data_IF_930244379748
#
_entry.id   IF_930244379748
#
_cell.length_a   1.000
_cell.length_b   1.000
_cell.length_c   1.000
_cell.angle_alpha   90.00
_cell.angle_beta   90.00
_cell.angle_gamma   90.00
#
_symmetry.space_group_name_H-M   'P 1'
#
loop_
_entity.id
_entity.type
_entity.pdbx_description
1 polymer ?
#
# COMPACT_ATOMS: atom_id res chain seq x y z
N UNK A 1 28.55 9.08 -19.04
CA UNK A 1 27.48 8.32 -19.44
C UNK A 1 27.59 6.87 -19.58
N UNK A 2 26.78 6.28 -18.34
CA UNK A 2 27.08 4.63 -18.80
C UNK A 2 26.35 3.70 -19.44
N UNK A 3 26.61 2.11 -19.78
CA UNK A 3 25.77 1.53 -20.90
C UNK A 3 24.47 2.08 -20.51
N UNK A 4 24.06 2.13 -22.01
CA UNK A 4 22.62 2.01 -21.75
C UNK A 4 21.49 1.05 -21.90
N UNK A 5 20.70 0.94 -21.65
CA UNK A 5 19.89 -0.42 -21.55
C UNK A 5 19.17 -0.96 -22.56
N UNK A 6 19.45 -1.85 -23.03
CA UNK A 6 18.85 -3.06 -24.19
C UNK A 6 17.66 -2.23 -24.51
N UNK A 7 17.38 -1.64 -25.92
CA UNK A 7 16.22 -0.91 -25.58
C UNK A 7 16.07 0.65 -25.67
N UNK A 8 17.02 0.96 -25.33
CA UNK A 8 16.30 2.36 -24.59
C UNK A 8 17.38 3.26 -25.77
N UNK A 9 16.85 4.40 -26.45
CA UNK A 9 17.89 4.97 -27.76
C UNK A 9 19.15 5.33 -27.06
N UNK A 10 20.04 5.27 -28.47
CA UNK A 10 21.68 5.22 -28.59
C UNK A 10 21.45 6.83 -27.80
N UNK A 11 22.69 7.28 -27.08
CA UNK A 11 23.56 8.14 -26.92
C UNK A 11 23.35 9.14 -27.83
N UNK A 12 23.69 8.88 -29.30
CA UNK A 12 23.67 9.48 -30.51
C UNK A 12 22.21 10.17 -30.87
N UNK A 13 21.51 9.24 -30.64
CA UNK A 13 19.80 9.90 -30.55
C UNK A 13 19.35 11.20 -29.03
N UNK A 14 20.44 10.84 -28.23
CA UNK A 14 20.05 11.42 -27.57
C UNK A 14 20.82 13.09 -27.58
N UNK A 15 21.90 13.12 -27.88
CA UNK A 15 22.86 14.01 -28.69
C UNK A 15 22.51 15.14 -29.50
N UNK A 16 22.04 13.87 -30.86
CA UNK A 16 21.02 14.61 -31.49
C UNK A 16 19.65 15.21 -31.14
N UNK A 17 18.84 15.59 -29.88
CA UNK A 17 17.96 16.10 -29.45
C UNK A 17 16.63 15.27 -30.05
N UNK A 18 16.78 14.22 -30.39
CA UNK A 18 15.47 13.01 -30.51
C UNK A 18 14.81 12.73 -29.62
N UNK A 19 15.63 12.49 -28.55
CA UNK A 19 14.95 12.07 -27.06
C UNK A 19 14.75 13.32 -26.35
N UNK A 20 13.86 13.65 -25.78
CA UNK A 20 13.51 14.31 -24.32
C UNK A 20 13.35 13.85 -22.69
N UNK A 21 13.69 12.32 -22.99
CA UNK A 21 13.64 11.64 -21.83
C UNK A 21 14.60 10.52 -21.78
N UNK A 22 16.03 10.38 -21.18
CA UNK A 22 16.54 8.81 -21.32
C UNK A 22 16.81 8.90 -20.18
N UNK A 23 16.70 7.22 -19.57
CA UNK A 23 16.56 6.72 -18.22
C UNK A 23 18.11 5.57 -18.27
N UNK A 24 18.66 5.67 -17.69
CA UNK A 24 20.06 5.18 -17.61
C UNK A 24 19.98 4.24 -16.34
N UNK A 25 20.24 3.18 -16.37
CA UNK A 25 20.72 2.01 -14.59
C UNK A 25 21.98 2.35 -14.92
N UNK A 26 22.66 2.50 -13.79
CA UNK A 26 23.81 2.08 -13.31
C UNK A 26 23.91 1.56 -12.20
N UNK A 27 25.14 0.66 -11.33
CA UNK A 27 25.34 0.43 -10.34
C UNK A 27 25.91 1.19 -9.06
N UNK A 28 25.47 1.38 -7.98
CA UNK A 28 25.71 2.36 -7.33
C UNK A 28 26.53 1.21 -5.99
N UNK A 29 27.69 2.16 -5.63
CA UNK A 29 29.25 1.78 -4.89
C UNK A 29 28.55 1.74 -3.35
N UNK A 30 27.23 2.54 -3.10
CA UNK A 30 26.45 3.13 -1.77
C UNK A 30 26.50 1.50 -0.75
N UNK A 31 26.86 1.86 -0.08
CA UNK A 31 26.46 0.55 0.69
C UNK A 31 25.04 0.37 1.82
N UNK A 32 24.00 -0.24 1.27
CA UNK A 32 22.77 0.16 1.67
C UNK A 32 22.44 -0.92 2.90
N UNK A 33 22.44 -0.51 4.03
CA UNK A 33 21.51 -1.46 5.33
C UNK A 33 20.10 -1.35 5.22
N UNK A 34 19.77 -2.22 5.69
CA UNK A 34 18.16 -2.62 6.19
C UNK A 34 17.68 -3.27 7.24
N UNK A 35 17.11 -3.28 7.60
CA UNK A 35 16.72 -3.33 8.81
C UNK A 35 14.93 -3.72 9.01
N UNK A 36 14.35 -4.51 9.52
CA UNK A 36 12.98 -4.52 9.32
C UNK A 36 12.28 -5.92 9.96
N UNK A 37 11.35 -5.63 10.68
CA UNK A 37 10.86 -6.80 11.39
C UNK A 37 9.14 -6.52 11.33
N UNK A 38 8.36 -7.04 11.72
CA UNK A 38 7.25 -7.30 11.83
C UNK A 38 6.31 -8.20 12.60
N UNK A 39 5.34 -7.49 13.17
CA UNK A 39 4.52 -8.41 14.73
C UNK A 39 3.42 -8.66 14.28
N UNK A 40 2.38 -9.81 14.64
CA UNK A 40 1.12 -9.37 14.51
C UNK A 40 0.62 -10.76 15.21
N UNK A 41 -0.67 -10.31 15.64
CA UNK A 41 -1.77 -11.08 16.75
C UNK A 41 -2.78 -11.08 16.13
N UNK A 42 -3.34 -12.40 16.48
CA UNK A 42 -4.96 -12.55 16.26
C UNK A 42 -5.81 -13.20 17.48
N UNK A 43 -6.72 -12.90 17.62
CA UNK A 43 -7.43 -13.43 19.14
C UNK A 43 -8.89 -14.11 18.73
N UNK A 44 -9.22 -15.05 19.01
CA UNK A 44 -10.87 -15.47 18.74
C UNK A 44 -11.23 -15.25 19.89
N UNK A 45 -12.39 -14.27 20.17
CA UNK A 45 -12.94 -14.01 21.50
C UNK A 45 -14.37 -15.22 21.68
N UNK A 46 -14.93 -14.58 22.65
CA UNK A 46 -16.36 -15.47 22.74
C UNK A 46 -17.35 -14.50 21.85
N UNK A 47 -18.16 -15.44 21.72
CA UNK A 47 -19.83 -14.97 20.76
C UNK A 47 -19.04 -14.43 19.17
N UNK A 48 -18.14 -15.04 18.93
CA UNK A 48 -17.36 -15.09 17.29
C UNK A 48 -16.66 -14.24 17.19
N UNK A 49 -16.46 -13.31 18.43
CA UNK A 49 -15.93 -12.13 17.98
C UNK A 49 -13.92 -12.87 17.36
N UNK A 50 -13.58 -11.90 16.34
CA UNK A 50 -12.00 -12.07 15.84
C UNK A 50 -11.47 -10.62 16.20
N UNK A 51 -10.27 -10.43 16.76
CA UNK A 51 -9.40 -9.14 16.61
C UNK A 51 -8.43 -9.66 15.89
N UNK A 52 -7.29 -8.79 15.37
CA UNK A 52 -6.66 -8.98 14.46
C UNK A 52 -5.49 -7.26 14.83
N UNK A 53 -4.49 -7.62 15.33
CA UNK A 53 -3.19 -6.70 14.95
C UNK A 53 -1.88 -6.75 14.47
N UNK A 54 -1.59 -5.96 13.80
CA UNK A 54 0.20 -6.14 12.88
C UNK A 54 0.70 -4.93 12.86
N UNK A 55 1.82 -4.94 13.24
CA UNK A 55 3.06 -3.88 12.94
C UNK A 55 3.91 -4.35 11.72
N UNK A 56 4.30 -3.40 11.40
CA UNK A 56 6.10 -3.74 10.30
C UNK A 56 6.46 -2.32 10.50
N UNK A 57 7.89 -2.71 10.87
CA UNK A 57 8.86 -1.33 11.00
C UNK A 57 9.70 -1.76 9.86
N UNK A 58 10.61 -0.89 9.06
CA UNK A 58 11.29 -1.35 7.43
C UNK A 58 11.90 0.31 7.90
N UNK A 59 13.54 0.02 7.79
CA UNK A 59 14.28 1.29 7.75
C UNK A 59 15.81 1.13 6.71
N UNK A 60 16.00 1.94 5.98
CA UNK A 60 17.25 2.08 5.41
C UNK A 60 18.19 3.02 6.06
N UNK A 61 19.72 2.61 5.85
CA UNK A 61 20.47 3.55 6.17
C UNK A 61 21.33 3.10 4.85
N UNK A 62 21.71 4.38 4.56
CA UNK A 62 22.93 4.89 3.80
C UNK A 62 23.18 6.34 3.48
N UNK A 63 24.57 6.29 3.32
CA UNK A 63 25.15 7.75 3.11
C UNK A 63 25.09 8.00 1.96
N UNK A 64 24.29 9.37 1.10
CA UNK A 64 23.81 9.78 0.52
C UNK A 64 24.80 10.69 -0.11
N UNK A 65 26.00 11.21 0.34
CA UNK A 65 26.74 12.17 0.49
C UNK A 65 27.49 11.42 -0.77
N UNK A 66 27.87 9.78 -0.55
CA UNK A 66 29.01 9.01 -1.24
C UNK A 66 28.18 9.17 -2.82
N UNK A 67 26.88 8.84 -3.35
CA UNK A 67 26.62 9.01 -4.50
C UNK A 67 24.81 10.23 -4.74
N UNK A 68 25.26 11.72 -4.66
CA UNK A 68 24.42 12.38 -4.84
C UNK A 68 23.21 12.15 -5.98
N UNK A 69 23.44 11.33 -6.91
CA UNK A 69 22.91 11.11 -7.71
C UNK A 69 21.75 9.74 -7.15
N UNK A 70 22.12 8.89 -6.22
CA UNK A 70 21.26 7.28 -5.95
C UNK A 70 19.92 8.11 -5.85
N UNK A 71 19.15 7.31 -6.11
CA UNK A 71 17.42 7.30 -5.83
C UNK A 71 17.81 6.07 -5.32
N UNK A 72 17.17 6.14 -3.96
CA UNK A 72 17.04 4.94 -3.56
C UNK A 72 15.60 3.95 -3.86
N UNK A 73 14.28 4.66 -4.03
CA UNK A 73 13.12 4.05 -4.65
C UNK A 73 12.44 3.24 -3.76
N UNK A 74 12.81 3.07 -2.49
CA UNK A 74 12.35 2.17 -1.54
C UNK A 74 10.98 2.76 -1.10
N UNK A 75 10.40 3.79 -1.55
CA UNK A 75 8.81 4.07 -1.45
C UNK A 75 8.21 2.84 -0.02
N UNK A 76 9.17 3.07 1.19
CA UNK A 76 8.40 2.19 1.95
C UNK A 76 8.42 3.28 3.09
N UNK A 77 6.96 3.13 4.32
CA UNK A 77 6.71 4.14 5.24
C UNK A 77 7.75 3.01 6.23
N UNK A 78 8.23 4.06 7.47
CA UNK A 78 9.01 3.15 8.08
C UNK A 78 7.90 2.68 9.13
N UNK A 79 6.95 2.64 9.31
CA UNK A 79 6.12 2.54 10.24
C UNK A 79 4.53 2.11 9.82
N UNK A 80 3.99 1.04 9.98
CA UNK A 80 2.71 0.64 9.43
C UNK A 80 2.32 -0.25 10.24
N UNK A 81 1.00 0.21 10.87
CA UNK A 81 0.18 -0.78 11.93
C UNK A 81 -1.53 -1.03 10.85
N UNK A 82 -1.93 -2.27 11.05
CA UNK A 82 -3.43 -2.03 10.49
C UNK A 82 -3.91 -3.26 11.83
N UNK A 83 -5.15 -2.99 12.04
CA UNK A 83 -5.87 -3.71 13.28
C UNK A 83 -7.24 -4.11 12.64
N UNK A 84 -7.87 -5.02 12.93
CA UNK A 84 -9.47 -5.43 12.41
C UNK A 84 -9.98 -5.72 13.71
N UNK A 85 -11.50 -5.71 13.83
CA UNK A 85 -12.26 -6.49 14.49
C UNK A 85 -13.37 -7.16 13.55
N UNK A 86 -13.96 -8.39 13.62
CA UNK A 86 -14.94 -8.95 12.87
C UNK A 86 -15.90 -9.70 14.20
N UNK A 87 -16.98 -10.23 13.50
CA UNK A 87 -18.22 -11.16 13.72
C UNK A 87 -18.73 -12.14 12.71
N UNK A 88 -18.57 -12.88 12.49
CA UNK A 88 -19.65 -13.62 11.22
C UNK A 88 -20.68 -14.13 12.01
N UNK A 89 -21.79 -13.71 13.04
CA UNK A 89 -22.51 -14.17 13.20
C UNK A 89 -22.79 -13.60 14.73
N UNK A 90 -22.62 -12.07 14.43
CA UNK A 90 -23.31 -11.25 15.76
C UNK A 90 -24.74 -11.52 16.36
N UNK A 91 -25.78 -11.98 15.05
CA UNK A 91 -27.00 -12.39 15.66
C UNK A 91 -27.03 -13.21 14.37
N UNK A 92 -28.42 -13.39 14.18
CA UNK A 92 -28.64 -14.79 12.87
C UNK A 92 -28.26 -14.30 11.79
N UNK A 93 -27.63 -14.94 10.88
CA UNK A 93 -27.01 -14.79 9.79
C UNK A 93 -26.59 -13.05 9.40
N UNK A 94 -26.29 -12.66 10.39
CA UNK A 94 -25.78 -11.36 10.30
C UNK A 94 -24.09 -11.23 10.89
N UNK A 95 -23.40 -10.68 10.01
CA UNK A 95 -22.23 -10.05 10.41
C UNK A 95 -21.44 -8.76 10.04
N UNK A 96 -20.26 -8.68 10.61
CA UNK A 96 -19.59 -7.23 10.10
C UNK A 96 -17.78 -7.51 10.22
N UNK A 97 -17.15 -6.42 9.30
CA UNK A 97 -15.72 -6.37 9.35
C UNK A 97 -15.23 -5.45 9.42
N UNK A 98 -14.59 -4.66 10.72
CA UNK A 98 -14.21 -3.28 10.40
C UNK A 98 -13.03 -3.33 10.60
N UNK A 99 -11.90 -2.83 9.75
CA UNK A 99 -10.38 -2.75 10.16
C UNK A 99 -10.03 -1.16 9.65
N UNK A 100 -8.58 -1.13 10.32
CA UNK A 100 -8.40 0.30 10.18
C UNK A 100 -6.63 0.05 10.21
N UNK A 101 -6.30 1.09 9.13
CA UNK A 101 -4.62 0.68 8.70
C UNK A 101 -3.88 2.02 8.53
N UNK A 102 -2.80 2.39 9.61
CA UNK A 102 -2.34 3.67 9.51
C UNK A 102 -0.38 3.40 9.00
N UNK A 103 -0.12 4.25 8.63
CA UNK A 103 1.33 4.63 7.43
C UNK A 103 1.68 5.70 7.82
N UNK A 104 3.39 5.68 8.30
CA UNK A 104 3.96 6.93 8.61
C UNK A 104 3.89 7.37 7.47
N UNK A 105 4.53 8.73 7.36
CA UNK A 105 4.83 9.39 5.72
C UNK A 105 6.23 8.83 5.47
N UNK A 106 6.49 9.36 4.47
CA UNK A 106 7.71 8.45 3.82
C UNK A 106 8.10 9.28 2.25
N UNK A 107 9.43 9.34 1.80
CA UNK A 107 9.45 9.71 0.70
C UNK A 107 9.12 9.25 -0.42
N UNK A 108 8.84 9.34 -1.50
CA UNK A 108 8.65 8.71 -2.43
C UNK A 108 9.67 8.99 -4.05
N UNK A 109 10.70 8.59 -4.13
CA UNK A 109 11.16 8.46 -5.64
C UNK A 109 10.81 7.69 -6.41
N UNK A 110 11.04 8.42 -7.43
CA UNK A 110 11.01 7.26 -9.14
C UNK A 110 11.68 8.70 -10.14
N UNK A 111 11.89 7.55 -11.47
CA UNK A 111 11.81 8.52 -12.53
C UNK A 111 10.85 9.82 -12.84
N UNK A 112 9.99 9.74 -12.57
CA UNK A 112 9.17 10.86 -12.67
C UNK A 112 8.49 11.85 -12.09
N UNK A 113 8.65 11.52 -10.63
CA UNK A 113 8.14 12.56 -9.61
C UNK A 113 8.83 11.88 -8.40
N UNK A 114 9.56 13.00 -7.36
CA UNK A 114 9.95 12.31 -5.95
C UNK A 114 8.84 13.93 -5.15
N UNK A 115 9.05 13.18 -3.58
CA UNK A 115 7.78 13.52 -2.85
C UNK A 115 7.78 13.20 -2.21
N UNK A 116 7.14 13.78 -0.74
CA UNK A 116 6.61 13.54 0.45
C UNK A 116 5.59 12.96 -0.20
N UNK A 117 4.72 11.59 0.68
CA UNK A 117 3.41 10.89 0.59
C UNK A 117 3.53 10.92 2.21
N UNK A 118 1.74 11.79 2.31
CA UNK A 118 1.83 12.06 3.65
C UNK A 118 1.66 10.60 4.89
N UNK A 119 1.34 10.94 5.86
CA UNK A 119 0.97 9.84 6.85
C UNK A 119 -0.72 9.23 6.35
N UNK A 120 -1.35 8.72 6.32
CA UNK A 120 -2.48 8.09 6.22
C UNK A 120 -3.31 7.08 7.26
N UNK A 121 -4.63 7.50 7.82
CA UNK A 121 -5.07 6.50 8.10
C UNK A 121 -6.26 5.92 7.72
N UNK A 122 -6.77 4.85 6.91
CA UNK A 122 -8.09 4.35 6.53
C UNK A 122 -8.53 3.38 7.14
N UNK A 123 -10.14 3.42 7.13
CA UNK A 123 -11.05 2.92 7.63
C UNK A 123 -11.56 1.99 6.82
N UNK A 124 -11.86 0.81 6.80
CA UNK A 124 -12.98 0.26 5.86
C UNK A 124 -13.71 -0.13 7.10
N UNK A 125 -15.08 -0.65 6.27
CA UNK A 125 -16.02 -1.18 7.00
C UNK A 125 -17.18 -1.78 6.22
N UNK A 126 -17.36 -3.13 6.52
CA UNK A 126 -18.33 -4.02 5.94
C UNK A 126 -19.72 -5.13 6.29
N UNK A 127 -20.38 -5.02 6.68
CA UNK A 127 -21.20 -5.93 7.39
C UNK A 127 -22.20 -7.18 5.87
N UNK A 128 -22.44 -7.97 6.50
CA UNK A 128 -22.80 -9.42 5.59
C UNK A 128 -23.96 -9.66 6.19
N UNK A 129 -24.72 -10.33 5.35
CA UNK A 129 -26.05 -11.42 5.37
C UNK A 129 -25.99 -12.15 4.85
N UNK A 130 -25.90 -13.40 5.76
CA UNK A 130 -26.59 -14.65 5.29
C UNK A 130 -27.74 -15.18 4.24
N UNK A 131 -28.41 -15.21 3.47
CA UNK A 131 -29.46 -15.80 2.93
C UNK A 131 -29.51 -17.46 2.66
N UNK A 132 -29.86 -18.26 3.96
CA UNK A 132 -29.90 -19.77 3.88
C UNK A 132 -30.82 -20.21 2.59
N UNK A 133 -31.80 -19.59 2.38
CA UNK A 133 -32.97 -20.19 1.13
C UNK A 133 -32.28 -19.91 -0.34
N UNK A 134 -31.54 -19.18 -0.63
CA UNK A 134 -30.74 -19.34 -1.83
C UNK A 134 -28.87 -19.40 -1.61
N UNK A 135 -28.40 -19.84 -0.47
CA UNK A 135 -27.45 -20.45 0.00
C UNK A 135 -26.20 -19.67 -0.63
N UNK A 136 -26.55 -18.42 -0.01
CA UNK A 136 -25.39 -17.10 -0.36
C UNK A 136 -25.33 -15.60 1.01
N UNK A 137 -24.55 -15.18 0.22
CA UNK A 137 -24.23 -13.94 1.39
C UNK A 137 -24.42 -13.15 0.68
N UNK A 138 -24.82 -11.88 1.19
CA UNK A 138 -24.74 -10.30 0.95
C UNK A 138 -23.60 -9.83 1.71
N UNK A 139 -22.92 -8.77 0.87
CA UNK A 139 -22.30 -7.98 1.87
C UNK A 139 -22.19 -6.26 1.13
N UNK A 140 -22.49 -5.65 2.13
CA UNK A 140 -22.17 -4.10 1.64
C UNK A 140 -21.33 -3.46 2.42
N UNK A 141 -20.27 -2.72 1.62
CA UNK A 141 -18.93 -1.74 2.61
C UNK A 141 -18.62 -0.97 2.19
N UNK A 142 -18.10 0.06 2.44
CA UNK A 142 -17.28 1.47 2.37
C UNK A 142 -15.86 1.11 2.74
N UNK A 143 -14.64 1.20 1.72
CA UNK A 143 -13.32 1.48 2.00
C UNK A 143 -12.98 2.96 1.96
N UNK A 144 -12.26 3.00 3.02
CA UNK A 144 -11.82 5.09 3.03
C UNK A 144 -13.75 5.55 3.77
N UNK A 145 -13.76 4.76 4.80
CA UNK A 145 -15.16 5.39 5.12
C UNK A 145 -15.14 6.57 5.76
N UNK A 146 -13.55 7.02 6.48
CA UNK A 146 -13.71 8.29 6.68
C UNK A 146 -13.34 9.73 5.68
N UNK A 147 -13.66 9.26 4.52
CA UNK A 147 -13.30 10.35 3.26
C UNK A 147 -11.86 10.61 2.99
N UNK A 148 -11.19 10.56 3.69
CA UNK A 148 -9.89 11.45 3.37
C UNK A 148 -9.38 11.12 2.31
N UNK A 149 -9.16 11.81 1.24
CA UNK A 149 -8.36 11.46 0.68
C UNK A 149 -6.77 11.48 0.51
N UNK A 150 -6.00 10.29 -0.01
CA UNK A 150 -4.86 9.99 0.26
C UNK A 150 -3.91 10.10 -0.90
N UNK A 151 -3.06 9.95 -0.80
CA UNK A 151 -1.56 9.24 -2.27
C UNK A 151 -0.87 7.93 -1.65
N UNK A 152 -1.04 7.20 -2.32
CA UNK A 152 -0.08 5.88 -2.37
C UNK A 152 1.49 5.75 -3.09
N UNK A 153 1.34 6.94 -3.82
CA UNK A 153 2.37 7.13 -4.86
C UNK A 153 1.92 8.31 -5.93
N UNK A 154 3.04 8.98 -6.13
CA UNK A 154 3.13 10.25 -6.86
C UNK A 154 2.47 9.99 -8.47
N UNK A 155 2.09 10.94 -8.98
CA UNK A 155 1.67 10.87 -10.38
C UNK A 155 0.19 10.47 -10.42
N UNK A 156 -0.20 9.26 -10.39
CA UNK A 156 -2.12 9.15 -10.12
C UNK A 156 -2.51 10.10 -9.20
N UNK A 157 -3.84 9.89 -9.40
CA UNK A 157 -4.96 10.93 -8.48
C UNK A 157 -5.27 10.56 -7.33
N UNK A 158 -5.75 10.81 -6.66
CA UNK A 158 -5.94 10.70 -4.65
C UNK A 158 -7.28 9.43 -4.91
N UNK A 159 -6.77 9.30 -3.69
CA UNK A 159 -8.15 8.07 -3.43
C UNK A 159 -8.70 8.20 -2.51
N UNK A 160 -10.04 8.22 -2.74
CA UNK A 160 -11.36 9.00 -2.13
C UNK A 160 -12.15 7.63 -1.53
N UNK A 161 -13.01 7.72 -0.77
CA UNK A 161 -13.98 6.78 -0.50
C UNK A 161 -14.60 5.65 -1.52
N UNK A 162 -15.27 5.03 -1.59
CA UNK A 162 -15.50 4.07 -2.10
C UNK A 162 -16.46 3.03 -1.07
N UNK A 163 -17.86 2.68 -2.05
CA UNK A 163 -19.04 1.76 -1.44
C UNK A 163 -19.07 0.76 -2.33
N UNK A 164 -19.20 -0.60 -1.84
CA UNK A 164 -19.01 -1.73 -2.63
C UNK A 164 -20.42 -2.13 -2.49
N UNK A 165 -20.81 -3.65 -3.31
CA UNK A 165 -22.06 -4.44 -3.13
C UNK A 165 -21.56 -5.82 -3.31
N UNK A 166 -21.54 -6.83 -2.94
CA UNK A 166 -21.14 -8.19 -3.43
C UNK A 166 -22.00 -9.47 -2.91
N UNK A 167 -22.37 -10.08 -3.87
CA UNK A 167 -23.84 -10.98 -3.79
C UNK A 167 -22.46 -12.46 -4.10
N UNK A 168 -22.51 -13.16 -2.84
CA UNK A 168 -21.95 -14.93 -3.59
C UNK A 168 -22.82 -16.20 -2.99
N UNK A 169 -22.33 -16.43 -4.21
CA UNK A 169 -23.59 -17.51 -4.46
C UNK A 169 -22.94 -18.99 -4.24
N UNK A 170 -23.16 -20.27 -3.23
CA UNK A 170 -22.53 -21.39 -2.76
C UNK A 170 -23.30 -22.31 -3.70
N UNK A 171 -23.61 -22.78 -4.45
CA UNK A 171 -23.83 -23.68 -5.33
C UNK A 171 -24.22 -25.32 -4.34
#
# INVERSE_FOLDING_TARGET
LGPTNPGAQSVDALASGNVRAFQLYTNTDIEIKSLGFGVGLSKKLPSNFEVSANYNYAQFDFDQSKDPSFEAGFNTPKHRVKASISNDNLFKNFGFNVSARWSDEYMWESSFADGMIDEVTVIDAQISYGIPSLKSILKVGATNLGGTEYRQLLGPGLIGQQYFVSLTINP
#
